data_IF_963391310553
#
_entry.id   IF_963391310553
#
_cell.length_a   1.000
_cell.length_b   1.000
_cell.length_c   1.000
_cell.angle_alpha   90.00
_cell.angle_beta   90.00
_cell.angle_gamma   90.00
#
_symmetry.space_group_name_H-M   'P 1'
#
loop_
_entity.id
_entity.type
_entity.pdbx_description
1 polymer ?
#
# COMPACT_ATOMS: atom_id res chain seq x y z
N UNK A 1 -20.47 -30.80 5.52
CA UNK A 1 -19.46 -29.84 6.28
C UNK A 1 -20.52 -28.84 6.68
N UNK A 2 -20.79 -27.97 7.57
CA UNK A 2 -21.09 -26.74 8.11
C UNK A 2 -19.63 -25.90 7.65
N UNK A 3 -19.64 -24.48 6.78
CA UNK A 3 -19.04 -23.98 6.58
C UNK A 3 -19.66 -22.91 7.36
N UNK A 4 -18.26 -21.44 7.12
CA UNK A 4 -18.96 -20.42 7.67
C UNK A 4 -19.87 -19.88 6.69
N UNK A 5 -19.94 -19.99 5.33
CA UNK A 5 -20.41 -19.82 4.49
C UNK A 5 -22.38 -20.20 4.72
N UNK A 6 -22.50 -21.17 5.68
CA UNK A 6 -23.66 -22.08 5.45
C UNK A 6 -24.19 -21.34 7.29
N UNK A 7 -22.91 -20.61 8.16
CA UNK A 7 -23.49 -20.39 9.02
C UNK A 7 -24.49 -18.73 8.46
N UNK A 8 -23.58 -18.11 7.80
CA UNK A 8 -23.96 -16.69 7.46
C UNK A 8 -25.47 -16.90 6.74
N UNK A 9 -25.62 -17.91 6.05
CA UNK A 9 -26.81 -18.18 5.31
C UNK A 9 -28.00 -18.26 6.19
N UNK A 10 -27.65 -18.87 7.58
CA UNK A 10 -28.25 -19.52 8.12
C UNK A 10 -29.47 -18.33 9.31
N UNK A 11 -27.88 -17.65 9.60
CA UNK A 11 -27.86 -15.75 10.46
C UNK A 11 -27.18 -14.86 9.72
N UNK A 12 -28.47 -14.01 9.02
CA UNK A 12 -27.61 -12.45 7.92
C UNK A 12 -27.68 -11.80 9.16
N UNK A 13 -27.93 -11.64 10.20
CA UNK A 13 -27.28 -10.93 11.09
C UNK A 13 -25.65 -10.83 11.10
N UNK A 14 -24.92 -12.25 11.03
CA UNK A 14 -23.64 -12.16 11.26
C UNK A 14 -22.95 -11.65 10.23
N UNK A 15 -23.48 -11.76 9.42
CA UNK A 15 -22.35 -11.37 7.81
C UNK A 15 -21.62 -10.07 7.98
N UNK A 16 -22.48 -8.90 8.49
CA UNK A 16 -21.78 -7.31 8.93
C UNK A 16 -20.27 -7.63 9.29
N UNK A 17 -20.44 -8.22 10.81
CA UNK A 17 -19.38 -8.84 11.43
C UNK A 17 -18.56 -9.74 10.94
N UNK A 18 -18.79 -10.50 9.89
CA UNK A 18 -17.52 -11.68 9.17
C UNK A 18 -16.97 -10.33 8.43
N UNK A 19 -17.86 -9.11 7.73
CA UNK A 19 -17.30 -8.23 6.76
C UNK A 19 -16.55 -7.03 6.72
N UNK A 20 -16.87 -6.60 8.34
CA UNK A 20 -15.67 -5.31 8.84
C UNK A 20 -14.40 -6.57 9.77
N UNK A 21 -14.98 -7.89 10.57
CA UNK A 21 -13.56 -8.03 10.70
C UNK A 21 -12.35 -8.69 9.97
N UNK A 22 -13.50 -9.45 8.62
CA UNK A 22 -12.36 -10.50 7.96
C UNK A 22 -11.81 -9.12 6.73
N UNK A 23 -12.64 -8.10 6.98
CA UNK A 23 -12.06 -6.86 5.80
C UNK A 23 -10.46 -6.22 6.11
N UNK A 24 -11.07 -5.93 8.28
CA UNK A 24 -10.42 -5.43 8.78
C UNK A 24 -8.37 -6.39 8.40
N UNK A 25 -8.95 -7.57 8.70
CA UNK A 25 -7.84 -8.08 8.55
C UNK A 25 -7.39 -8.31 6.84
N UNK A 26 -7.65 -8.59 5.89
CA UNK A 26 -7.48 -8.37 4.74
C UNK A 26 -6.55 -6.78 4.43
N UNK A 27 -7.38 -5.93 4.76
CA UNK A 27 -6.46 -4.63 4.49
C UNK A 27 -5.82 -3.90 5.07
N UNK A 28 -5.37 -4.75 6.42
CA UNK A 28 -4.33 -4.90 7.30
C UNK A 28 -2.97 -5.61 6.75
N UNK A 29 -3.57 -6.69 6.54
CA UNK A 29 -2.31 -7.49 4.92
C UNK A 29 -1.91 -6.36 4.00
N UNK A 30 -3.01 -6.41 3.06
CA UNK A 30 -2.98 -5.48 2.19
C UNK A 30 -1.98 -4.36 2.92
N UNK A 31 -1.88 -3.71 3.83
CA UNK A 31 -1.39 -2.30 4.14
C UNK A 31 0.16 -2.33 4.30
N UNK A 32 0.17 -3.84 4.87
CA UNK A 32 1.58 -4.16 5.24
C UNK A 32 2.69 -4.19 4.08
N UNK A 33 1.61 -5.37 3.29
CA UNK A 33 2.48 -5.44 1.63
C UNK A 33 2.60 -4.33 1.15
N UNK A 34 1.73 -3.41 0.55
CA UNK A 34 2.22 -2.08 0.56
C UNK A 34 3.15 -0.92 0.58
N UNK A 35 3.76 -1.26 2.36
CA UNK A 35 4.39 -0.75 2.84
C UNK A 35 5.89 -1.31 2.87
N UNK A 36 6.00 -2.74 2.47
CA UNK A 36 6.94 -3.29 2.31
C UNK A 36 7.43 -3.28 1.23
N UNK A 37 6.77 -2.88 -0.34
CA UNK A 37 7.02 -2.34 -1.45
C UNK A 37 7.46 -1.76 -1.61
N UNK A 38 6.96 -0.29 -1.22
CA UNK A 38 6.80 0.97 -1.17
C UNK A 38 7.41 1.94 -0.31
N UNK A 39 8.02 1.22 0.74
CA UNK A 39 8.62 2.11 1.66
C UNK A 39 10.14 1.65 1.47
N UNK A 40 10.90 2.89 1.56
CA UNK A 40 12.40 3.69 1.14
C UNK A 40 13.27 3.41 2.44
N UNK A 41 12.68 2.31 3.74
CA UNK A 41 13.43 1.41 4.61
C UNK A 41 13.97 0.08 4.67
N UNK A 42 13.11 -0.67 3.40
CA UNK A 42 13.18 -2.28 3.38
C UNK A 42 13.79 -2.18 2.03
N UNK A 43 14.93 -2.99 1.87
CA UNK A 43 15.46 -3.47 0.74
C UNK A 43 14.86 -4.86 0.49
N UNK A 44 13.47 -4.85 0.02
CA UNK A 44 13.27 -6.53 -0.92
C UNK A 44 14.23 -6.86 -1.61
N UNK A 45 14.41 -6.14 -2.78
CA UNK A 45 15.50 -6.92 -3.94
C UNK A 45 16.73 -6.36 -3.75
N UNK A 46 17.79 -6.77 -3.46
CA UNK A 46 19.07 -6.96 -3.80
C UNK A 46 19.94 -7.69 -4.27
N UNK A 47 19.11 -8.39 -5.24
CA UNK A 47 20.04 -9.15 -5.90
C UNK A 47 19.82 -8.67 -7.68
N UNK A 48 19.54 -7.17 -7.96
CA UNK A 48 19.22 -6.47 -8.83
C UNK A 48 20.36 -5.29 -8.96
N UNK A 49 21.30 -5.43 -10.46
CA UNK A 49 22.45 -4.94 -10.56
C UNK A 49 22.38 -3.35 -10.19
N UNK A 50 21.20 -2.88 -10.39
CA UNK A 50 20.98 -1.19 -10.26
C UNK A 50 20.54 -0.93 -8.63
N UNK A 51 21.86 -0.41 -8.44
CA UNK A 51 22.22 1.18 -7.38
C UNK A 51 21.43 2.13 -7.27
N UNK A 52 20.49 2.62 -6.67
CA UNK A 52 20.39 2.07 -5.26
C UNK A 52 18.78 1.37 -5.54
N UNK A 53 18.97 -0.06 -4.60
CA UNK A 53 17.92 -1.19 -4.89
C UNK A 53 16.68 -0.60 -4.17
N UNK A 54 16.56 1.12 -4.04
CA UNK A 54 15.01 1.66 -3.69
C UNK A 54 14.48 1.70 -5.34
N UNK A 55 13.26 1.53 -5.06
CA UNK A 55 12.07 1.91 -6.09
C UNK A 55 11.26 2.97 -6.43
N UNK A 56 11.83 4.00 -4.90
CA UNK A 56 10.56 4.91 -5.43
C UNK A 56 11.95 6.16 -4.47
N UNK A 57 11.54 7.48 -5.38
CA UNK A 57 12.43 8.65 -5.69
C UNK A 57 11.67 9.48 -4.54
N UNK A 58 13.27 10.22 -3.66
CA UNK A 58 13.01 10.96 -2.25
C UNK A 58 11.50 12.38 -2.67
N UNK A 59 10.79 12.50 -3.96
CA UNK A 59 10.34 13.56 -4.35
C UNK A 59 9.03 12.79 -4.91
N UNK A 60 8.73 11.55 -4.95
CA UNK A 60 7.41 10.85 -4.56
C UNK A 60 6.43 10.45 -3.81
N UNK A 61 5.33 10.10 -3.81
CA UNK A 61 4.77 9.74 -2.68
C UNK A 61 4.90 8.30 -2.40
N UNK A 62 5.56 7.97 -1.07
CA UNK A 62 5.31 6.68 -0.38
C UNK A 62 4.29 6.21 0.29
N UNK A 63 3.52 7.07 0.59
CA UNK A 63 2.46 6.99 1.48
C UNK A 63 0.97 6.19 0.96
N UNK A 64 0.44 5.09 0.81
CA UNK A 64 -0.92 4.30 0.57
C UNK A 64 -1.76 5.97 -0.03
N UNK A 65 -2.11 7.05 0.68
CA UNK A 65 -3.07 8.15 0.42
C UNK A 65 -2.29 9.28 1.37
N UNK A 66 -2.39 10.56 0.16
CA UNK A 66 -1.94 11.53 0.99
C UNK A 66 -3.03 12.90 0.36
N UNK A 67 -3.78 13.67 1.15
CA UNK A 67 -4.72 14.50 1.22
C UNK A 67 -4.21 15.46 0.24
N UNK A 68 -3.06 15.94 0.22
CA UNK A 68 -2.24 16.77 -0.36
C UNK A 68 -1.39 16.37 -1.46
N UNK A 69 -2.18 16.65 -2.43
CA UNK A 69 -1.22 16.13 -4.05
C UNK A 69 -0.72 16.90 -4.34
N UNK A 70 -0.90 18.36 -4.38
CA UNK A 70 -0.20 19.91 -5.06
C UNK A 70 1.26 19.91 -4.54
N UNK A 71 1.01 19.46 -3.08
CA UNK A 71 3.09 19.19 -2.71
C UNK A 71 3.91 18.02 -3.03
N UNK A 72 3.06 17.01 -3.46
CA UNK A 72 3.88 15.90 -4.25
C UNK A 72 4.31 16.36 -5.85
N UNK A 73 3.10 17.06 -6.28
CA UNK A 73 3.35 17.50 -7.56
C UNK A 73 4.77 18.48 -7.92
N UNK A 74 4.71 19.30 -6.78
CA UNK A 74 5.48 20.36 -7.08
C UNK A 74 7.19 19.92 -6.85
N UNK A 75 7.06 19.04 -5.74
CA UNK A 75 8.37 18.25 -5.91
C UNK A 75 8.94 17.45 -7.05
N UNK A 76 7.99 16.56 -7.39
CA UNK A 76 8.91 16.28 -8.64
C UNK A 76 8.81 17.35 -9.79
N UNK A 77 8.17 18.40 -10.08
CA UNK A 77 8.69 19.47 -10.78
C UNK A 77 9.41 19.38 -10.70
N UNK A 78 9.82 19.90 -9.39
CA UNK A 78 11.59 20.59 -9.22
C UNK A 78 12.44 19.47 -9.47
N UNK A 79 12.60 17.80 -9.14
CA UNK A 79 12.97 16.79 -9.62
C UNK A 79 13.30 17.21 -10.99
N UNK A 80 12.44 17.26 -11.78
CA UNK A 80 12.48 17.22 -13.11
C UNK A 80 13.14 18.60 -14.12
N UNK A 81 13.41 19.52 -13.54
CA UNK A 81 13.84 20.94 -13.71
C UNK A 81 15.07 20.95 -13.14
N UNK A 82 15.68 19.95 -12.02
CA UNK A 82 17.04 20.08 -11.77
C UNK A 82 17.58 18.93 -12.26
N UNK A 83 17.21 17.84 -13.56
CA UNK A 83 17.38 16.86 -14.35
C UNK A 83 17.72 17.76 -15.39
N UNK A 84 17.14 18.57 -15.99
CA UNK A 84 17.28 19.41 -17.08
C UNK A 84 18.28 20.59 -17.56
N UNK A 85 18.76 20.82 -16.57
CA UNK A 85 19.91 21.81 -16.13
C UNK A 85 21.27 21.04 -15.75
#
# INVERSE_FOLDING_TARGET
>A
MSGVISLVKANPALAPLFLFGGGGIVGGIAYIGHCLANGPDVIINKSAPQKPWQRIQPHENAKLWSPNKEFWQERKEKAEQLKKA
#
